data_IF_492740114667
#
_entry.id   IF_492740114667
#
_cell.length_a   1.000
_cell.length_b   1.000
_cell.length_c   1.000
_cell.angle_alpha   90.00
_cell.angle_beta   90.00
_cell.angle_gamma   90.00
#
_symmetry.space_group_name_H-M   'P 1'
#
loop_
_entity.id
_entity.type
_entity.pdbx_description
1 polymer ?
#
# COMPACT_ATOMS: atom_id res chain seq x y z
N UNK A 1 55.79 5.27 22.67
CA UNK A 1 54.95 4.07 22.57
C UNK A 1 53.59 4.80 22.58
N UNK A 2 53.43 5.75 23.67
CA UNK A 2 52.23 6.44 22.99
C UNK A 2 51.55 6.73 21.75
N UNK A 3 52.22 6.86 20.44
CA UNK A 3 52.26 7.83 19.65
C UNK A 3 51.54 6.41 18.74
N UNK A 4 52.00 4.96 19.23
CA UNK A 4 51.51 3.74 17.86
C UNK A 4 50.01 3.08 18.50
N UNK A 5 49.56 3.35 19.91
CA UNK A 5 48.24 3.19 20.25
C UNK A 5 47.56 4.08 19.97
N UNK A 6 48.08 5.27 19.63
CA UNK A 6 46.62 6.13 18.53
C UNK A 6 46.65 6.15 17.35
N UNK A 7 47.83 5.53 16.52
CA UNK A 7 47.39 5.58 15.19
C UNK A 7 46.63 3.99 14.89
N UNK A 8 46.74 3.00 16.02
CA UNK A 8 45.77 1.90 16.11
C UNK A 8 44.58 2.04 16.25
N UNK A 9 44.12 3.22 17.31
CA UNK A 9 43.07 3.42 17.94
C UNK A 9 42.39 4.50 16.51
N UNK A 10 43.13 5.47 15.77
CA UNK A 10 42.29 5.95 14.45
C UNK A 10 42.17 4.94 13.14
N UNK A 11 42.75 3.79 13.18
CA UNK A 11 42.63 3.12 12.38
C UNK A 11 41.60 2.14 12.18
N UNK A 12 41.43 1.43 13.28
CA UNK A 12 40.43 0.96 13.78
C UNK A 12 39.16 1.78 13.06
N UNK A 13 39.02 2.62 13.97
CA UNK A 13 37.50 4.28 13.81
C UNK A 13 38.13 4.46 12.46
N UNK A 14 38.40 4.40 11.51
CA UNK A 14 38.48 4.83 10.47
C UNK A 14 37.87 3.42 9.56
N UNK A 15 38.26 2.35 10.17
CA UNK A 15 38.06 1.11 9.37
C UNK A 15 36.56 0.95 9.57
N UNK A 16 36.25 0.86 11.16
CA UNK A 16 34.64 1.11 11.45
C UNK A 16 33.47 1.97 10.48
N UNK A 17 34.34 3.30 10.37
CA UNK A 17 33.87 3.84 9.53
C UNK A 17 33.19 3.91 8.26
N UNK A 18 34.31 2.82 7.39
CA UNK A 18 34.49 2.73 6.53
C UNK A 18 33.11 1.33 6.15
N UNK A 19 33.12 0.86 6.87
CA UNK A 19 32.24 -0.33 7.39
C UNK A 19 30.97 -0.01 7.43
N UNK A 20 30.53 1.12 8.29
CA UNK A 20 29.25 1.07 8.63
C UNK A 20 28.76 2.20 7.02
N UNK A 21 29.23 2.87 6.56
CA UNK A 21 28.94 4.04 4.95
C UNK A 21 28.89 2.69 4.43
N UNK A 22 29.61 1.43 3.76
CA UNK A 22 29.30 0.60 2.85
C UNK A 22 28.15 -0.13 3.23
N UNK A 23 27.71 -0.35 4.44
CA UNK A 23 26.47 -0.71 5.11
C UNK A 23 25.27 -0.08 4.98
N UNK A 24 25.56 1.15 5.08
CA UNK A 24 24.48 1.80 4.92
C UNK A 24 23.97 2.06 3.21
N UNK A 25 25.48 2.60 2.59
CA UNK A 25 24.89 2.20 1.45
C UNK A 25 24.41 0.92 0.60
N UNK A 26 24.77 -0.25 1.09
CA UNK A 26 24.16 -1.83 0.57
C UNK A 26 22.77 -1.18 1.06
N UNK A 27 22.25 -1.02 2.28
CA UNK A 27 20.91 -0.81 2.99
C UNK A 27 20.05 0.67 1.84
N UNK A 28 20.64 1.61 1.27
CA UNK A 28 19.92 2.37 0.71
C UNK A 28 19.69 1.84 -1.29
N UNK A 29 20.56 0.98 -1.37
CA UNK A 29 20.85 0.31 -2.72
C UNK A 29 19.67 -0.71 -2.58
N UNK A 30 19.68 -1.63 -1.34
CA UNK A 30 18.48 -2.35 -1.17
C UNK A 30 16.85 -2.07 -1.12
N UNK A 31 16.78 -1.11 -0.21
CA UNK A 31 15.37 0.30 -0.17
C UNK A 31 15.19 0.42 -1.50
N UNK A 32 15.89 1.11 -2.47
CA UNK A 32 15.54 1.56 -4.13
C UNK A 32 15.35 0.46 -4.54
N UNK A 33 16.03 -0.60 -4.31
CA UNK A 33 15.20 -1.84 -5.59
C UNK A 33 14.07 -2.53 -5.22
N UNK A 34 14.06 -2.08 -4.04
CA UNK A 34 12.75 -2.80 -3.69
C UNK A 34 11.28 -2.12 -3.75
N UNK A 35 11.55 -0.45 -3.92
CA UNK A 35 10.63 0.21 -4.36
C UNK A 35 10.52 0.26 -5.28
N UNK A 36 11.53 0.19 -6.34
CA UNK A 36 11.28 -0.39 -8.22
C UNK A 36 10.67 -1.40 -8.07
N UNK A 37 11.12 -2.57 -7.79
CA UNK A 37 10.16 -3.57 -7.62
C UNK A 37 8.77 -3.33 -7.40
N UNK A 38 8.41 -2.44 -6.60
CA UNK A 38 6.47 -2.32 -6.27
C UNK A 38 6.37 -1.38 -7.15
N UNK A 39 7.46 -0.28 -7.50
CA UNK A 39 6.49 0.51 -8.66
C UNK A 39 5.96 -0.43 -9.96
N UNK A 40 7.15 -1.11 -10.42
CA UNK A 40 7.24 -1.97 -11.84
C UNK A 40 5.79 -2.90 -11.37
N UNK A 41 5.92 -3.66 -10.38
CA UNK A 41 4.21 -4.03 -10.21
C UNK A 41 3.31 -3.23 -9.96
N UNK A 42 3.20 -1.65 -9.55
CA UNK A 42 1.57 -1.24 -9.70
C UNK A 42 1.63 -0.65 -11.07
N UNK A 43 3.05 -0.33 -11.50
CA UNK A 43 2.65 0.10 -13.26
C UNK A 43 2.39 -0.94 -14.08
N UNK A 44 2.44 -2.35 -13.84
CA UNK A 44 1.47 -3.41 -14.75
C UNK A 44 0.02 -3.59 -14.34
N UNK A 45 -0.22 -3.61 -12.65
CA UNK A 45 -1.56 -3.45 -12.62
C UNK A 45 -2.49 -2.31 -12.62
N UNK A 46 -1.99 -1.31 -12.58
CA UNK A 46 -2.52 0.27 -12.68
C UNK A 46 -3.84 0.49 -13.74
N UNK A 47 -3.53 0.04 -14.92
CA UNK A 47 -4.16 -0.17 -15.88
C UNK A 47 -6.33 -0.52 -15.48
N UNK A 48 -5.84 -1.68 -14.80
CA UNK A 48 -7.12 -2.55 -14.77
C UNK A 48 -7.59 -1.96 -13.42
N UNK A 49 -7.37 -0.75 -12.69
CA UNK A 49 -7.28 -0.44 -10.87
C UNK A 49 -7.45 0.99 -11.13
N UNK A 50 -9.19 1.51 -10.51
CA UNK A 50 -9.40 2.77 -10.38
C UNK A 50 -9.46 3.31 -8.62
N UNK A 51 -8.63 3.77 -8.51
CA UNK A 51 -8.19 3.65 -6.75
C UNK A 51 -8.91 4.92 -6.79
N UNK A 52 -8.98 5.40 -5.01
CA UNK A 52 -10.21 6.50 -4.51
C UNK A 52 -9.25 7.13 -3.06
N UNK A 53 -8.86 8.41 -3.21
CA UNK A 53 -8.28 9.40 -2.68
C UNK A 53 -9.07 10.24 -2.28
N UNK A 54 -9.09 10.60 -1.05
CA UNK A 54 -9.42 11.90 -0.25
C UNK A 54 -8.78 12.06 0.90
N UNK A 55 -8.60 13.96 0.34
CA UNK A 55 -8.10 14.53 1.27
C UNK A 55 -8.90 15.49 2.15
N UNK A 56 -8.23 15.54 3.70
CA UNK A 56 -9.43 16.16 4.05
C UNK A 56 -9.19 17.63 4.32
N UNK A 57 -10.27 18.61 4.80
CA UNK A 57 -9.44 19.96 5.05
C UNK A 57 -8.04 20.27 5.81
N UNK A 58 -7.82 19.48 7.03
CA UNK A 58 -7.05 19.75 8.33
C UNK A 58 -6.66 18.41 8.97
N UNK A 59 -5.48 18.18 9.31
CA UNK A 59 -5.11 17.39 10.96
C UNK A 59 -5.86 17.35 12.13
N UNK A 60 -7.27 18.17 12.31
CA UNK A 60 -7.89 18.05 13.36
C UNK A 60 -8.49 16.55 12.87
N UNK A 61 -8.77 16.06 14.52
CA UNK A 61 -9.70 15.09 14.72
C UNK A 61 -11.35 15.18 14.06
N UNK A 62 -11.85 16.15 14.57
CA UNK A 62 -13.23 16.75 13.54
C UNK A 62 -12.73 16.50 12.02
N UNK A 63 -11.67 17.20 11.15
CA UNK A 63 -11.52 17.13 9.74
C UNK A 63 -11.54 15.79 9.33
N UNK A 64 -10.90 14.75 10.04
CA UNK A 64 -10.18 13.27 9.81
C UNK A 64 -11.44 12.73 10.07
N UNK A 65 -12.31 12.85 11.07
CA UNK A 65 -13.50 12.04 11.16
C UNK A 65 -14.70 12.31 10.03
N UNK A 66 -14.67 13.49 10.03
CA UNK A 66 -15.59 14.11 8.75
C UNK A 66 -15.40 13.82 7.21
N UNK A 67 -13.77 13.39 7.14
CA UNK A 67 -13.45 12.62 5.39
C UNK A 67 -13.88 11.10 5.85
N UNK A 68 -14.01 10.72 7.05
CA UNK A 68 -14.16 9.04 6.80
C UNK A 68 -15.70 9.29 6.27
N UNK A 69 -16.83 10.15 6.92
CA UNK A 69 -18.16 9.82 6.72
C UNK A 69 -18.39 10.54 5.29
N UNK A 70 -17.92 11.61 5.11
CA UNK A 70 -17.56 11.36 3.31
C UNK A 70 -17.71 10.59 2.39
N UNK A 71 -16.53 9.77 2.90
CA UNK A 71 -16.28 8.71 2.26
C UNK A 71 -17.21 7.20 2.35
N UNK A 72 -17.68 7.27 3.05
CA UNK A 72 -18.72 6.59 3.76
C UNK A 72 -20.32 6.68 2.42
N UNK A 73 -20.66 8.19 2.57
CA UNK A 73 -21.66 8.76 1.75
C UNK A 73 -21.16 8.41 0.44
N UNK A 74 -20.35 8.57 -0.50
CA UNK A 74 -19.76 8.28 -1.61
C UNK A 74 -19.97 7.38 -2.08
N UNK A 75 -19.05 6.15 -1.05
CA UNK A 75 -19.13 4.67 -1.74
C UNK A 75 -20.22 4.33 -1.77
N UNK A 76 -21.11 4.51 -0.70
CA UNK A 76 -22.64 4.07 -1.06
C UNK A 76 -23.37 4.61 -1.86
N UNK A 77 -23.38 5.47 -2.42
CA UNK A 77 -23.77 6.25 -3.75
C UNK A 77 -23.58 5.62 -4.70
N UNK A 78 -22.25 5.51 -4.69
CA UNK A 78 -21.62 4.95 -5.74
C UNK A 78 -21.89 2.78 -6.31
N UNK A 79 -22.04 2.67 -4.89
CA UNK A 79 -22.47 0.82 -4.72
C UNK A 79 -23.93 0.78 -5.28
N UNK A 80 -24.71 1.79 -4.60
CA UNK A 80 -26.41 1.79 -5.00
C UNK A 80 -27.20 2.36 -5.99
N UNK A 81 -26.30 2.93 -6.63
CA UNK A 81 -26.33 3.64 -8.21
C UNK A 81 -25.44 3.08 -9.08
N UNK A 82 -24.27 2.80 -9.45
CA UNK A 82 -23.86 2.34 -10.36
C UNK A 82 -23.87 0.63 -10.55
N UNK A 83 -23.93 -0.25 -9.68
CA UNK A 83 -24.53 -1.28 -9.49
C UNK A 83 -22.65 -2.33 -9.63
N UNK A 84 -22.58 -3.77 -9.08
CA UNK A 84 -21.20 -4.41 -8.52
C UNK A 84 -20.57 -4.91 -9.74
N UNK A 85 -21.19 -4.61 -10.80
CA UNK A 85 -20.64 -4.98 -12.60
C UNK A 85 -19.99 -3.99 -13.61
N UNK A 86 -19.98 -3.25 -12.72
CA UNK A 86 -19.16 -2.09 -13.86
C UNK A 86 -17.66 -2.31 -14.04
N UNK A 87 -17.45 -2.00 -15.05
CA UNK A 87 -15.88 -2.07 -15.54
C UNK A 87 -15.33 -0.85 -14.75
N UNK A 88 -13.73 -0.81 -14.82
CA UNK A 88 -13.03 1.01 -14.53
C UNK A 88 -13.83 1.79 -15.18
N UNK A 89 -13.62 2.09 -16.42
CA UNK A 89 -13.90 3.03 -17.39
C UNK A 89 -15.30 3.53 -17.03
N UNK A 90 -16.33 2.59 -17.35
CA UNK A 90 -17.77 2.40 -16.69
C UNK A 90 -17.61 3.76 -15.01
N UNK A 91 -17.15 3.05 -14.35
CA UNK A 91 -16.82 3.44 -13.04
C UNK A 91 -16.34 5.13 -13.49
N UNK A 92 -15.39 5.33 -13.92
CA UNK A 92 -14.89 6.56 -14.21
C UNK A 92 -15.86 7.51 -14.72
N UNK A 93 -16.34 6.93 -15.70
CA UNK A 93 -17.41 7.66 -16.46
C UNK A 93 -18.29 7.79 -15.83
N UNK A 94 -19.15 7.25 -14.83
CA UNK A 94 -20.33 7.50 -13.97
C UNK A 94 -19.94 8.59 -13.16
N UNK A 95 -18.40 8.07 -12.60
CA UNK A 95 -18.51 9.42 -11.53
C UNK A 95 -18.70 10.62 -11.86
N UNK A 96 -17.82 10.73 -13.24
CA UNK A 96 -17.93 11.80 -13.91
C UNK A 96 -19.01 12.52 -14.12
N UNK A 97 -20.14 11.93 -14.93
CA UNK A 97 -21.18 12.46 -15.00
C UNK A 97 -22.05 12.62 -14.19
N UNK A 98 -21.82 11.78 -12.88
CA UNK A 98 -22.45 12.35 -11.40
C UNK A 98 -22.04 12.81 -10.77
N UNK A 99 -20.61 13.99 -10.99
CA UNK A 99 -19.76 14.72 -9.87
C UNK A 99 -20.80 15.91 -9.20
N UNK A 100 -21.24 16.16 -9.65
CA UNK A 100 -21.97 17.47 -9.56
C UNK A 100 -22.97 17.32 -8.21
N UNK A 101 -23.89 16.12 -8.47
CA UNK A 101 -24.58 15.76 -7.56
C UNK A 101 -23.80 14.65 -6.04
N UNK A 102 -22.49 14.36 -6.28
CA UNK A 102 -21.92 13.66 -5.25
C UNK A 102 -21.12 14.70 -4.98
N UNK A 103 -20.77 15.96 -5.31
CA UNK A 103 -20.09 17.45 -4.65
C UNK A 103 -21.15 17.61 -3.51
N UNK A 104 -22.26 17.94 -4.67
CA UNK A 104 -23.60 18.19 -3.66
C UNK A 104 -23.67 17.85 -2.51
N UNK A 105 -23.98 16.60 -2.24
CA UNK A 105 -23.98 15.93 -1.34
C UNK A 105 -23.41 16.08 -0.27
N UNK A 106 -21.75 15.96 -0.63
CA UNK A 106 -20.89 15.72 0.33
C UNK A 106 -20.83 17.08 0.53
N UNK A 107 -20.92 18.35 0.43
CA UNK A 107 -20.53 19.67 0.66
C UNK A 107 -22.42 19.94 1.47
N UNK A 108 -23.51 19.30 1.17
CA UNK A 108 -24.94 19.25 2.25
C UNK A 108 -24.52 18.89 3.65
N UNK A 109 -23.59 17.43 3.36
CA UNK A 109 -23.33 16.89 4.88
C UNK A 109 -22.22 17.32 5.84
N UNK A 110 -21.42 18.12 4.71
CA UNK A 110 -20.57 19.18 5.57
C UNK A 110 -21.25 20.16 6.40
N UNK A 111 -22.18 20.96 5.26
CA UNK A 111 -22.86 22.14 6.07
C UNK A 111 -23.39 21.56 7.63
N UNK A 112 -24.27 20.21 7.22
CA UNK A 112 -24.99 19.14 8.13
C UNK A 112 -24.28 19.28 9.56
N UNK A 113 -22.65 19.07 9.61
CA UNK A 113 -21.73 19.17 10.49
C UNK A 113 -21.35 20.29 11.31
N UNK A 114 -21.97 21.75 10.68
CA UNK A 114 -21.49 23.00 11.09
C UNK A 114 -20.37 23.22 10.44
N UNK A 115 -20.05 22.58 9.27
CA UNK A 115 -18.54 22.86 8.45
C UNK A 115 -19.16 23.87 7.17
N UNK A 116 -18.67 24.99 6.67
CA UNK A 116 -18.53 24.98 4.98
C UNK A 116 -16.96 25.31 4.49
N UNK A 117 -17.01 23.43 3.84
CA UNK A 117 -15.73 23.34 3.13
C UNK A 117 -16.32 23.00 1.81
N UNK A 118 -16.04 23.40 0.77
CA UNK A 118 -15.88 22.85 -0.48
C UNK A 118 -15.17 21.31 -1.04
N UNK A 119 -16.35 21.18 -1.71
CA UNK A 119 -15.83 19.86 -2.27
C UNK A 119 -15.54 19.53 -3.48
N UNK A 120 -14.35 18.84 -3.52
CA UNK A 120 -13.90 18.63 -5.35
C UNK A 120 -13.96 17.39 -5.65
N UNK A 121 -14.49 16.51 -6.56
CA UNK A 121 -14.56 15.31 -7.39
C UNK A 121 -13.41 15.41 -8.34
N UNK A 122 -12.78 14.61 -9.15
CA UNK A 122 -11.89 14.85 -10.20
C UNK A 122 -11.22 13.66 -10.04
N UNK A 123 -11.19 12.73 -11.70
CA UNK A 123 -10.18 11.53 -12.15
C UNK A 123 -8.81 12.64 -11.91
N UNK A 124 -7.66 11.91 -11.06
CA UNK A 124 -6.21 12.59 -11.58
C UNK A 124 -5.51 10.95 -11.61
N UNK A 125 -4.37 11.42 -11.89
CA UNK A 125 -3.03 10.80 -11.83
C UNK A 125 -2.58 10.58 -10.26
N UNK A 126 -2.41 10.09 -8.99
CA UNK A 126 -1.58 10.15 -7.82
C UNK A 126 -0.63 9.09 -7.92
N UNK A 127 -0.12 9.98 -6.79
CA UNK A 127 1.02 9.01 -6.25
C UNK A 127 0.18 8.07 -5.32
N UNK A 128 0.38 6.75 -4.67
CA UNK A 128 -0.12 6.16 -3.64
C UNK A 128 0.99 5.50 -2.84
N UNK A 129 1.14 5.24 -1.50
CA UNK A 129 2.45 4.87 -1.08
C UNK A 129 1.49 3.46 -1.20
N UNK A 130 2.07 2.01 -0.42
CA UNK A 130 2.02 0.70 -0.15
C UNK A 130 1.03 0.78 0.68
N UNK A 131 -0.16 0.34 0.34
CA UNK A 131 -1.59 0.09 0.93
C UNK A 131 -1.93 -1.35 1.38
N UNK A 132 -2.07 -1.88 2.60
CA UNK A 132 -3.13 -3.21 2.52
C UNK A 132 -4.28 -2.94 2.87
N UNK A 133 -5.14 -4.15 2.64
CA UNK A 133 -6.47 -3.94 2.16
C UNK A 133 -6.69 -5.31 2.92
N UNK A 134 -7.32 -5.48 3.95
CA UNK A 134 -7.80 -7.08 4.79
C UNK A 134 -6.33 -7.99 4.27
N UNK A 135 -6.22 -9.08 3.88
CA UNK A 135 -5.46 -9.76 3.15
C UNK A 135 -4.81 -9.49 1.85
N UNK A 136 -4.94 -8.02 1.38
CA UNK A 136 -3.93 -7.69 0.42
C UNK A 136 -3.28 -6.84 0.36
N UNK A 137 -2.07 -6.35 -0.29
CA UNK A 137 -1.42 -5.37 -0.36
C UNK A 137 -1.10 -4.63 -1.44
N UNK A 138 -1.60 -3.65 -1.71
CA UNK A 138 -0.90 -2.86 -2.80
C UNK A 138 0.05 -1.69 -2.75
N UNK A 139 0.93 -2.50 -3.76
CA UNK A 139 2.57 -1.62 -3.80
C UNK A 139 2.35 -0.04 -4.14
N UNK A 140 3.18 0.26 -3.58
CA UNK A 140 3.27 1.89 -4.23
C UNK A 140 3.69 2.31 -5.60
N UNK A 141 3.30 3.60 -6.39
CA UNK A 141 2.89 3.80 -7.73
C UNK A 141 2.20 4.52 -7.85
N UNK A 142 2.19 5.06 -9.56
CA UNK A 142 0.99 5.63 -9.73
C UNK A 142 -0.44 5.31 -10.48
N UNK A 143 -1.13 5.61 -9.82
CA UNK A 143 -2.80 5.12 -10.58
C UNK A 143 -3.56 5.82 -11.10
N UNK A 144 -4.40 5.81 -11.15
CA UNK A 144 -5.35 6.72 -12.03
C UNK A 144 -6.81 6.44 -10.39
N UNK A 145 -7.29 7.94 -9.85
CA UNK A 145 -7.90 7.95 -8.64
C UNK A 145 -8.98 8.61 -9.33
N UNK A 146 -10.03 8.09 -8.34
CA UNK A 146 -11.12 9.45 -8.41
C UNK A 146 -10.72 9.87 -7.23
N UNK A 147 -10.40 11.47 -7.26
CA UNK A 147 -9.75 12.07 -5.87
C UNK A 147 -11.12 13.44 -5.37
N UNK A 148 -11.41 12.95 -4.08
CA UNK A 148 -12.21 13.78 -3.36
C UNK A 148 -11.14 15.29 -2.54
N UNK A 149 -10.72 16.04 -2.17
CA UNK A 149 -10.19 17.61 -2.16
C UNK A 149 -11.45 18.10 -1.33
N UNK A 150 -11.52 17.92 0.17
CA UNK A 150 -12.53 18.82 1.10
C UNK A 150 -11.55 19.90 1.26
N UNK A 151 -12.28 21.01 1.21
CA UNK A 151 -11.83 22.32 1.77
C UNK A 151 -10.42 22.48 1.19
N UNK A 152 -9.77 23.17 2.00
CA UNK A 152 -8.04 23.40 1.61
C UNK A 152 -7.26 22.36 1.11
N UNK A 153 -7.83 20.88 1.27
CA UNK A 153 -6.82 19.72 0.71
C UNK A 153 -5.48 19.03 1.60
N UNK A 154 -5.70 19.94 2.48
CA UNK A 154 -4.52 20.04 3.66
C UNK A 154 -3.93 18.44 4.80
N UNK A 155 -4.87 18.06 5.04
CA UNK A 155 -5.30 16.62 5.62
C UNK A 155 -4.80 15.55 5.43
N UNK A 156 -4.54 14.79 6.36
CA UNK A 156 -4.03 13.35 5.86
C UNK A 156 -5.12 13.07 5.01
N UNK A 157 -4.15 12.09 4.12
CA UNK A 157 -5.04 11.35 2.82
C UNK A 157 -5.59 10.00 3.77
N UNK A 158 -6.78 9.85 3.15
CA UNK A 158 -7.46 8.36 2.56
C UNK A 158 -7.46 7.50 1.53
N UNK A 159 -6.46 6.60 1.42
CA UNK A 159 -6.81 5.72 0.36
C UNK A 159 -7.38 4.05 0.08
N UNK A 160 -7.82 4.12 -1.29
CA UNK A 160 -8.69 3.04 -0.95
C UNK A 160 -8.69 2.26 -2.54
N UNK A 161 -9.27 1.23 -3.19
CA UNK A 161 -9.41 0.86 -4.68
C UNK A 161 -11.08 0.84 -4.42
N UNK A 162 -11.61 1.80 -5.72
CA UNK A 162 -12.60 1.95 -5.87
C UNK A 162 -12.97 1.09 -7.27
N UNK A 163 -11.82 0.43 -7.74
CA UNK A 163 -12.25 -0.82 -8.69
C UNK A 163 -11.49 -1.29 -8.98
N UNK A 164 -11.08 -2.57 -8.86
CA UNK A 164 -12.34 -3.58 -8.38
C UNK A 164 -12.81 -2.88 -6.75
N UNK A 165 -14.01 -3.28 -6.53
CA UNK A 165 -14.36 -2.67 -5.61
C UNK A 165 -13.96 -3.30 -3.91
N UNK A 166 -13.18 -2.81 -3.79
CA UNK A 166 -12.13 -2.99 -2.07
C UNK A 166 -12.41 -2.08 -1.19
N UNK A 167 -12.99 -1.07 -1.76
CA UNK A 167 -13.42 -0.26 -0.30
C UNK A 167 -15.24 -0.14 0.21
N UNK A 168 -14.89 -0.49 1.31
CA UNK A 168 -16.10 -0.63 1.71
C UNK A 168 -16.48 0.45 3.10
N UNK A 169 -18.00 0.93 3.57
CA UNK A 169 -18.01 1.55 4.77
C UNK A 169 -17.57 0.43 6.02
N UNK A 170 -17.67 -0.44 6.29
CA UNK A 170 -17.14 -1.36 7.27
C UNK A 170 -15.42 -2.00 7.32
N UNK A 171 -14.99 -1.26 7.95
CA UNK A 171 -13.09 -1.41 7.98
C UNK A 171 -12.81 -2.73 8.86
N UNK A 172 -13.99 -3.46 9.46
CA UNK A 172 -14.13 -4.88 10.02
C UNK A 172 -13.63 -6.14 9.60
N UNK A 173 -13.84 -5.68 8.24
CA UNK A 173 -13.44 -7.24 7.50
C UNK A 173 -11.63 -7.39 7.20
N UNK A 174 -11.42 -8.12 7.96
CA UNK A 174 -9.96 -8.76 8.09
C UNK A 174 -9.23 -9.10 6.57
N UNK A 175 -10.20 -9.46 5.84
CA UNK A 175 -10.08 -10.50 4.46
C UNK A 175 -10.99 -9.87 3.43
N UNK A 176 -10.25 -9.29 2.49
CA UNK A 176 -11.31 -8.87 1.04
C UNK A 176 -12.32 -9.84 0.65
N UNK A 177 -13.49 -9.33 -0.17
CA UNK A 177 -14.67 -10.35 -0.29
C UNK A 177 -14.37 -10.65 -1.57
N UNK A 178 -14.31 -12.33 -1.75
CA UNK A 178 -13.99 -13.22 -2.77
C UNK A 178 -14.47 -13.04 -3.80
N UNK A 179 -15.95 -12.38 -4.32
CA UNK A 179 -15.98 -11.17 -5.49
C UNK A 179 -15.40 -10.59 -6.19
N UNK A 180 -14.48 -9.59 -5.16
CA UNK A 180 -13.84 -8.41 -5.24
C UNK A 180 -12.07 -9.21 -5.63
N UNK A 181 -11.43 -10.46 -5.01
CA UNK A 181 -10.66 -11.23 -5.13
C UNK A 181 -11.07 -12.01 -6.81
N UNK A 182 -11.83 -12.42 -6.75
CA UNK A 182 -12.14 -13.19 -8.29
C UNK A 182 -12.45 -12.17 -9.87
N UNK A 183 -12.65 -11.11 -9.32
CA UNK A 183 -12.86 -9.94 -10.55
C UNK A 183 -11.56 -9.28 -10.37
N UNK A 184 -10.28 -9.20 -9.58
CA UNK A 184 -9.08 -8.81 -9.79
C UNK A 184 -8.19 -9.81 -10.21
N UNK A 185 -8.53 -10.78 -9.68
CA UNK A 185 -7.71 -12.31 -10.43
C UNK A 185 -7.94 -11.96 -11.92
N UNK A 186 -9.20 -12.04 -12.88
CA UNK A 186 -9.54 -12.39 -13.94
C UNK A 186 -9.34 -11.07 -14.75
N UNK A 187 -8.79 -9.73 -14.22
CA UNK A 187 -8.28 -9.12 -14.76
C UNK A 187 -6.58 -8.30 -14.79
N UNK A 188 -6.06 -8.66 -13.98
CA UNK A 188 -4.40 -9.23 -13.95
C UNK A 188 -4.03 -10.54 -14.17
N UNK A 189 -2.56 -10.96 -14.42
CA UNK A 189 -1.86 -12.17 -14.33
C UNK A 189 -1.74 -12.47 -13.26
N UNK A 190 -1.50 -13.89 -13.17
CA UNK A 190 -1.90 -14.78 -11.86
C UNK A 190 -0.49 -14.88 -11.48
N UNK A 191 0.66 -13.93 -11.76
CA UNK A 191 1.76 -13.81 -11.08
C UNK A 191 1.44 -12.59 -10.63
N UNK A 192 0.87 -11.55 -10.66
CA UNK A 192 0.86 -10.11 -10.30
C UNK A 192 -0.25 -10.37 -9.62
N UNK A 193 -1.20 -11.13 -9.30
CA UNK A 193 -2.01 -11.52 -8.18
C UNK A 193 -1.53 -12.14 -6.97
N UNK A 194 -0.74 -12.69 -7.10
CA UNK A 194 0.26 -13.86 -6.16
C UNK A 194 1.20 -12.74 -5.28
N UNK A 195 1.58 -11.95 -5.96
CA UNK A 195 2.21 -10.51 -6.05
C UNK A 195 1.16 -9.99 -4.48
N UNK A 196 0.47 -9.61 -4.94
CA UNK A 196 -0.42 -8.22 -3.68
C UNK A 196 -0.90 -9.51 -2.95
N UNK A 197 -0.99 -10.62 -2.81
CA UNK A 197 -1.21 -12.02 -1.50
C UNK A 197 -0.36 -11.95 -0.50
N UNK A 198 -0.60 -11.73 0.81
CA UNK A 198 0.04 -12.06 2.24
C UNK A 198 1.57 -13.03 1.70
N UNK A 199 2.58 -12.83 2.39
CA UNK A 199 3.81 -13.99 2.23
C UNK A 199 3.39 -15.38 2.34
N UNK A 200 2.21 -15.56 3.55
CA UNK A 200 1.77 -16.70 4.01
C UNK A 200 1.12 -17.36 3.20
N UNK A 201 0.40 -17.07 2.06
CA UNK A 201 -0.44 -18.01 1.21
C UNK A 201 0.47 -18.05 -0.08
N UNK A 202 1.62 -17.31 -0.30
CA UNK A 202 1.88 -17.91 -1.65
C UNK A 202 2.95 -19.13 -1.20
N UNK A 203 2.94 -20.05 -0.66
CA UNK A 203 3.53 -20.94 -0.54
C UNK A 203 2.54 -22.33 -0.40
N UNK A 204 0.96 -21.76 -0.53
CA UNK A 204 0.66 -23.09 -0.84
C UNK A 204 0.03 -23.67 -2.30
N UNK A 205 0.50 -22.53 -2.82
CA UNK A 205 0.09 -22.98 -4.27
C UNK A 205 1.60 -23.26 -5.16
N UNK A 206 2.82 -22.72 -5.09
CA UNK A 206 4.09 -23.55 -5.10
C UNK A 206 3.85 -24.63 -4.69
N UNK A 207 4.10 -25.61 -5.42
CA UNK A 207 4.61 -26.91 -5.16
C UNK A 207 5.86 -27.17 -5.76
N UNK A 208 6.61 -26.92 -4.37
CA UNK A 208 8.24 -27.08 -4.62
C UNK A 208 8.98 -25.93 -4.09
N UNK A 209 8.89 -26.27 -2.66
CA UNK A 209 9.65 -25.72 -1.47
C UNK A 209 11.50 -26.50 -1.66
N UNK A 210 12.42 -25.47 -2.32
CA UNK A 210 13.96 -26.63 -2.21
C UNK A 210 13.91 -26.32 -0.73
N UNK A 211 14.09 -27.04 -0.26
CA UNK A 211 14.95 -27.64 1.25
C UNK A 211 16.39 -26.42 1.41
N UNK A 212 16.44 -25.22 2.03
CA UNK A 212 17.90 -25.22 2.20
C UNK A 212 18.27 -25.21 3.27
N UNK A 213 18.94 -25.82 3.27
CA UNK A 213 20.05 -26.29 4.49
C UNK A 213 21.25 -25.38 4.66
N UNK A 214 20.71 -24.60 5.98
CA UNK A 214 21.90 -23.42 5.90
C UNK A 214 23.05 -24.70 6.66
N UNK A 215 24.11 -24.47 6.10
CA UNK A 215 25.63 -24.99 6.65
C UNK A 215 26.41 -23.81 7.21
N UNK A 216 26.22 -23.70 8.79
CA UNK A 216 27.29 -22.90 9.19
C UNK A 216 28.70 -23.35 9.46
N UNK A 217 29.73 -22.71 8.47
CA UNK A 217 30.97 -23.39 8.16
C UNK A 217 31.67 -22.40 9.54
N UNK A 218 31.05 -21.72 10.08
CA UNK A 218 31.84 -21.21 11.29
C UNK A 218 31.66 -22.29 12.23
N UNK A 219 30.71 -22.73 12.41
CA UNK A 219 30.94 -23.97 13.95
C UNK A 219 31.33 -24.88 13.37
N UNK A 220 31.83 -25.50 12.29
CA UNK A 220 32.26 -26.73 11.82
C UNK A 220 33.39 -26.24 11.98
N UNK A 221 34.08 -24.92 11.81
CA UNK A 221 35.49 -24.69 11.90
C UNK A 221 36.02 -24.31 13.44
N UNK A 222 35.10 -24.24 14.55
CA UNK A 222 35.34 -23.90 15.31
C UNK A 222 35.26 -25.34 16.57
N UNK A 223 34.79 -26.57 15.61
CA UNK A 223 34.90 -27.46 16.42
C UNK A 223 33.41 -28.24 17.76
N UNK A 224 32.69 -27.13 17.55
CA UNK A 224 31.18 -27.41 18.45
C UNK A 224 30.21 -28.00 17.67
N UNK A 225 30.50 -28.97 17.05
CA UNK A 225 29.78 -30.21 16.60
C UNK A 225 30.13 -31.56 16.94
N UNK A 226 29.58 -31.84 18.74
CA UNK A 226 30.02 -32.76 18.75
C UNK A 226 28.44 -33.49 19.18
N UNK A 227 28.13 -34.82 18.75
CA UNK A 227 27.00 -35.35 19.20
C UNK A 227 25.83 -35.31 20.44
N UNK A 228 24.71 -35.61 20.15
CA UNK A 228 24.06 -35.46 21.07
C UNK A 228 22.83 -36.17 20.50
N UNK A 229 22.13 -37.46 20.80
CA UNK A 229 22.48 -38.29 21.24
C UNK A 229 21.29 -39.61 20.94
N UNK A 230 21.78 -40.91 20.81
CA UNK A 230 20.67 -42.12 20.42
C UNK A 230 19.41 -42.05 21.58
N UNK A 231 18.08 -42.25 20.83
CA UNK A 231 17.04 -42.86 21.23
C UNK A 231 15.86 -43.31 19.80
#
# INVERSE_FOLDING_TARGET
MENNGRKIVMKYKVSLCVCALCFFTAFLIAMSARQQGNEALAARIAPEILRFHILANSDSDEDQQLKMEVKGLVINYVNENLGGNATKEKTAGWLMEHKDGIEEMARTYILSQGKDYPVKLELARDYFPTKAYGDMVFPCGTYDAARITIGSGRGHNWWCVLYPPLCYTDSMNAVVPERSKETLKSLIPDEDYEALLPEKERTDHSSGKPRVQVRFRLAELLGLGRQAGDQ
#
